data_IF_297567946145
#
_entry.id   IF_297567946145
#
_cell.length_a   1.000
_cell.length_b   1.000
_cell.length_c   1.000
_cell.angle_alpha   90.00
_cell.angle_beta   90.00
_cell.angle_gamma   90.00
#
_symmetry.space_group_name_H-M   'P 1'
#
loop_
_entity.id
_entity.type
_entity.pdbx_description
1 polymer ?
#
# COMPACT_ATOMS: atom_id res chain seq x y z
N UNK A 1 -15.41 1.29 14.17
CA UNK A 1 -15.53 1.27 12.78
C UNK A 1 -16.96 0.42 12.19
N UNK A 2 -17.03 -0.84 13.34
CA UNK A 2 -18.32 -1.51 13.20
C UNK A 2 -19.32 -1.23 12.43
N UNK A 3 -20.17 0.01 12.97
CA UNK A 3 -21.90 0.02 11.89
C UNK A 3 -21.22 0.85 10.67
N UNK A 4 -20.35 0.99 9.99
CA UNK A 4 -19.67 1.36 9.03
C UNK A 4 -19.34 0.18 8.29
N UNK A 5 -18.83 -1.10 9.22
CA UNK A 5 -18.33 -2.09 8.42
C UNK A 5 -19.62 -3.20 8.31
N UNK A 6 -20.90 -2.57 9.29
CA UNK A 6 -22.18 -3.96 8.94
C UNK A 6 -23.15 -3.20 8.00
N UNK A 7 -22.96 -2.13 7.87
CA UNK A 7 -23.98 -1.34 7.02
C UNK A 7 -23.38 -0.63 5.26
N UNK A 8 -22.26 -1.57 5.20
CA UNK A 8 -21.29 -0.96 3.56
C UNK A 8 -21.41 -2.07 3.48
N UNK A 9 -21.58 -2.47 2.33
CA UNK A 9 -20.92 -3.75 0.91
C UNK A 9 -19.55 -3.36 0.56
N UNK A 10 -19.09 -2.53 0.40
CA UNK A 10 -17.88 -2.13 -0.33
C UNK A 10 -17.03 -1.24 0.64
N UNK A 11 -15.70 -1.46 0.48
CA UNK A 11 -14.45 -0.36 0.94
C UNK A 11 -13.75 -0.17 -0.16
N UNK A 12 -13.52 1.20 -0.28
CA UNK A 12 -11.85 1.43 -0.77
C UNK A 12 -11.12 2.41 -0.13
N UNK A 13 -9.48 2.52 -0.44
CA UNK A 13 -9.14 2.90 0.65
C UNK A 13 -7.56 3.33 -0.11
N UNK A 14 -7.01 4.70 -0.33
CA UNK A 14 -5.60 4.74 -1.42
C UNK A 14 -4.66 4.71 0.04
N UNK A 15 -3.24 4.50 -0.36
CA UNK A 15 -2.12 4.69 0.29
C UNK A 15 -1.33 5.38 -0.94
N UNK A 16 -0.60 6.36 -0.64
CA UNK A 16 0.80 6.51 -1.54
C UNK A 16 2.27 6.61 -0.59
N UNK A 17 3.08 6.31 -1.29
CA UNK A 17 4.26 5.88 -0.42
C UNK A 17 5.49 7.07 -1.67
N UNK A 18 5.54 8.12 -1.03
CA UNK A 18 6.59 9.01 -1.59
C UNK A 18 7.59 8.28 -1.25
N UNK A 19 8.57 8.01 -2.40
CA UNK A 19 10.31 7.86 -2.03
C UNK A 19 10.99 8.90 -2.49
N UNK A 20 12.32 8.47 -2.12
CA UNK A 20 13.18 9.50 -2.67
C UNK A 20 14.44 8.14 -3.27
N UNK A 21 15.27 7.65 -4.02
CA UNK A 21 15.55 6.83 -4.02
C UNK A 21 15.66 5.08 -3.86
N UNK A 22 14.80 4.81 -3.30
CA UNK A 22 14.63 3.98 -2.71
C UNK A 22 12.77 2.91 -3.03
N UNK A 23 13.16 1.81 -3.58
CA UNK A 23 12.05 0.76 -3.79
C UNK A 23 11.00 0.01 -2.91
N UNK A 24 10.21 0.40 -3.28
CA UNK A 24 9.34 0.29 -1.88
C UNK A 24 7.80 -1.74 -2.74
N UNK A 25 8.28 -1.46 -4.15
CA UNK A 25 6.72 -2.19 -4.43
C UNK A 25 8.04 -3.28 -5.42
N UNK A 26 8.13 -2.48 -7.02
CA UNK A 26 8.89 -3.64 -7.78
C UNK A 26 10.44 -2.73 -7.55
N UNK A 27 11.18 -3.61 -7.99
CA UNK A 27 12.77 -3.22 -8.19
C UNK A 27 13.23 -3.05 -9.58
N UNK A 28 12.01 -3.26 -10.23
CA UNK A 28 12.73 -2.43 -11.61
C UNK A 28 11.23 -2.08 -12.63
N UNK A 29 11.29 -1.75 -13.67
CA UNK A 29 10.25 -1.30 -14.51
C UNK A 29 9.23 -2.66 -14.37
N UNK A 30 9.39 -3.68 -14.16
CA UNK A 30 8.76 -4.40 -14.31
C UNK A 30 7.19 -4.64 -13.90
N UNK A 31 6.69 -3.42 -12.54
CA UNK A 31 5.74 -3.33 -11.95
C UNK A 31 5.30 -4.68 -11.24
N UNK A 32 5.99 -5.91 -11.25
CA UNK A 32 5.91 -6.94 -10.41
C UNK A 32 6.48 -6.59 -9.16
N UNK A 33 5.68 -7.10 -8.03
CA UNK A 33 6.46 -6.97 -7.12
C UNK A 33 7.78 -7.62 -6.43
N UNK A 34 8.43 -6.90 -5.72
CA UNK A 34 9.92 -8.01 -5.44
C UNK A 34 9.35 -8.82 -4.08
N UNK A 35 10.30 -9.70 -3.45
CA UNK A 35 10.17 -10.27 -2.67
C UNK A 35 9.98 -9.67 -1.16
N UNK A 36 10.53 -8.45 -1.43
CA UNK A 36 10.51 -7.27 -0.35
C UNK A 36 9.64 -6.22 -0.26
N UNK A 37 8.65 -6.36 -1.44
CA UNK A 37 7.49 -5.48 -1.51
C UNK A 37 6.53 -5.22 0.24
N UNK A 38 5.93 -3.77 0.23
CA UNK A 38 5.19 -3.48 0.97
C UNK A 38 4.32 -4.17 1.19
N UNK A 39 3.68 -4.63 2.71
CA UNK A 39 2.82 -5.38 2.78
C UNK A 39 1.97 -4.28 3.90
N UNK A 40 0.40 -4.65 3.44
CA UNK A 40 -0.59 -3.91 4.40
C UNK A 40 -1.22 -4.97 5.53
N UNK A 41 -1.51 -3.63 7.05
CA UNK A 41 -2.09 -4.72 8.00
C UNK A 41 -3.43 -4.16 7.76
N UNK A 42 -4.73 -5.01 7.46
CA UNK A 42 -6.44 -5.12 7.80
C UNK A 42 -6.74 -4.92 9.16
N UNK A 43 -7.83 -4.29 8.72
CA UNK A 43 -8.93 -3.98 10.02
C UNK A 43 -9.04 -5.53 10.71
N UNK A 44 -9.56 -6.51 10.02
CA UNK A 44 -10.11 -7.82 10.46
C UNK A 44 -8.41 -8.41 11.21
N UNK A 45 -8.85 -8.28 12.27
CA UNK A 45 -8.13 -8.93 13.22
C UNK A 45 -6.66 -10.19 12.68
N UNK A 46 -5.88 -9.57 11.93
CA UNK A 46 -4.29 -10.23 11.33
C UNK A 46 -4.30 -10.59 10.02
N UNK A 47 -5.34 -10.08 9.41
CA UNK A 47 -4.83 -10.42 8.18
C UNK A 47 -4.23 -9.57 7.14
N UNK A 48 -3.49 -9.79 6.41
CA UNK A 48 -2.23 -8.70 5.51
C UNK A 48 -2.68 -8.78 4.35
N UNK A 49 -2.38 -7.93 3.46
CA UNK A 49 -3.00 -7.18 2.32
C UNK A 49 -1.44 -7.14 1.89
N UNK A 50 -1.42 -7.90 0.85
CA UNK A 50 -0.10 -8.32 0.02
C UNK A 50 -0.10 -8.51 -1.63
N UNK A 51 0.84 -8.78 -2.26
CA UNK A 51 1.43 -9.41 -3.96
C UNK A 51 0.81 -10.95 -3.59
N UNK A 52 0.18 -11.09 -4.35
CA UNK A 52 0.05 -12.85 -4.42
C UNK A 52 -1.43 -13.30 -3.04
N UNK A 53 -1.53 -12.18 -2.37
CA UNK A 53 -2.46 -12.41 -0.99
C UNK A 53 -4.34 -12.92 -1.56
N UNK A 54 -4.78 -12.48 -0.45
CA UNK A 54 -6.01 -13.24 -0.81
C UNK A 54 -7.07 -11.84 -1.37
N UNK A 55 -6.31 -10.75 -0.46
CA UNK A 55 -6.50 -9.24 -1.21
C UNK A 55 -5.33 -9.07 -1.32
N UNK A 56 -5.34 -8.23 -2.73
CA UNK A 56 -3.95 -8.21 -3.68
C UNK A 56 -4.23 -6.14 -3.80
N UNK A 57 -3.30 -5.35 -3.16
CA UNK A 57 -3.11 -3.95 -3.48
C UNK A 57 -3.12 -3.61 -5.02
N UNK A 58 -4.02 -2.95 -5.80
CA UNK A 58 -4.49 -2.26 -6.66
C UNK A 58 -3.08 -1.08 -6.97
N UNK A 59 -1.83 -1.53 -7.79
CA UNK A 59 -0.77 -0.51 -7.49
C UNK A 59 -0.66 0.44 -8.81
N UNK A 60 -1.62 1.60 -8.58
CA UNK A 60 -2.39 2.54 -9.83
C UNK A 60 -0.91 3.25 -10.50
N UNK A 61 0.24 3.21 -9.76
CA UNK A 61 1.57 3.75 -10.42
C UNK A 61 2.55 3.34 -9.53
N UNK A 62 3.89 2.87 -10.08
CA UNK A 62 4.68 2.38 -9.12
C UNK A 62 6.41 3.07 -9.99
N UNK A 63 6.39 4.50 -9.33
CA UNK A 63 8.17 5.12 -9.79
C UNK A 63 8.84 4.64 -8.66
N UNK A 64 8.90 4.03 -8.04
CA UNK A 64 10.02 3.77 -6.55
C UNK A 64 10.99 3.37 -7.12
N UNK A 65 11.18 2.28 -7.91
CA UNK A 65 12.45 1.94 -8.91
C UNK A 65 13.63 2.86 -9.03
N UNK A 66 12.66 3.84 -9.67
CA UNK A 66 13.75 5.15 -9.97
C UNK A 66 14.46 5.62 -8.78
N UNK A 67 15.76 5.49 -9.29
CA UNK A 67 16.88 5.86 -8.29
C UNK A 67 17.80 7.18 -8.42
N UNK A 68 16.96 8.16 -9.45
CA UNK A 68 17.78 9.42 -9.97
C UNK A 68 17.58 10.49 -9.19
N UNK A 69 17.98 10.32 -8.14
CA UNK A 69 17.52 11.99 -6.96
C UNK A 69 16.55 12.89 -7.07
N UNK A 70 15.47 12.59 -7.16
CA UNK A 70 14.01 12.56 -7.56
C UNK A 70 13.31 11.98 -6.28
N UNK A 71 12.13 13.19 -6.07
CA UNK A 71 11.55 11.98 -5.28
C UNK A 71 10.17 11.42 -6.69
N UNK A 72 9.72 10.42 -6.16
CA UNK A 72 8.69 9.38 -6.50
C UNK A 72 7.62 9.37 -5.92
N UNK A 73 6.76 8.06 -6.74
CA UNK A 73 5.83 7.68 -5.77
C UNK A 73 5.36 6.42 -6.34
N UNK A 74 5.06 5.55 -5.10
CA UNK A 74 3.75 4.39 -5.56
C UNK A 74 2.34 4.46 -4.88
N UNK A 75 1.50 4.08 -5.71
CA UNK A 75 -0.14 4.62 -5.20
C UNK A 75 -0.25 3.61 -5.09
N UNK A 76 -1.14 3.03 -3.93
CA UNK A 76 -2.11 1.74 -4.03
C UNK A 76 -3.21 2.27 -3.83
N UNK A 77 -4.52 1.01 -4.34
CA UNK A 77 -5.73 1.45 -4.59
C UNK A 77 -6.22 0.04 -3.87
N UNK A 78 -6.66 0.06 -2.43
CA UNK A 78 -7.15 -1.09 -1.70
C UNK A 78 -8.80 -0.82 -1.86
N UNK A 79 -9.40 -2.27 -2.69
CA UNK A 79 -11.13 -2.08 -3.14
C UNK A 79 -11.59 -3.60 -3.11
N UNK A 80 -12.45 -3.78 -1.75
CA UNK A 80 -12.85 -4.84 -1.32
C UNK A 80 -14.02 -4.96 -0.69
N UNK A 81 -14.84 -5.72 -1.38
CA UNK A 81 -15.96 -6.38 -1.00
C UNK A 81 -16.56 -6.61 0.24
N UNK A 82 -15.51 -7.08 0.93
CA UNK A 82 -15.66 -7.34 2.56
C UNK A 82 -15.06 -5.97 3.47
N UNK A 83 -15.74 -5.07 3.68
CA UNK A 83 -15.42 -3.61 4.53
C UNK A 83 -14.94 -3.97 5.73
N UNK A 84 -14.61 -5.21 5.98
CA UNK A 84 -13.88 -5.44 7.57
C UNK A 84 -12.49 -5.60 7.41
N UNK A 85 -12.15 -5.80 5.79
CA UNK A 85 -10.08 -5.78 5.56
C UNK A 85 -10.10 -4.41 5.74
N UNK A 86 -10.98 -3.22 5.56
CA UNK A 86 -10.66 -1.81 5.77
C UNK A 86 -10.86 -1.17 7.08
N UNK A 87 -10.25 0.22 7.67
CA UNK A 87 -9.00 0.78 6.86
C UNK A 87 -7.97 -0.23 6.88
N UNK A 88 -7.05 0.05 6.28
CA UNK A 88 -5.71 0.35 6.49
C UNK A 88 -4.88 0.41 7.88
N UNK A 89 -4.46 -0.89 8.79
CA UNK A 89 -4.28 -0.21 10.20
C UNK A 89 -2.52 0.48 10.44
N UNK A 90 -1.88 -0.65 9.50
CA UNK A 90 0.00 -0.44 9.54
C UNK A 90 0.45 -1.03 8.08
N UNK A 91 1.98 -0.69 7.88
CA UNK A 91 2.45 -1.04 6.67
C UNK A 91 3.74 -1.81 7.20
N UNK A 92 4.27 -2.63 6.97
CA UNK A 92 5.16 -3.66 7.05
C UNK A 92 6.12 -3.58 5.79
N UNK A 93 7.47 -4.19 5.86
CA UNK A 93 8.18 -4.29 4.99
C UNK A 93 8.76 -2.90 4.24
N UNK A 94 8.22 -2.19 5.43
CA UNK A 94 9.23 -0.72 4.74
C UNK A 94 11.01 -0.51 4.91
N UNK A 95 11.36 -0.18 3.43
CA UNK A 95 12.63 -0.76 3.51
C UNK A 95 13.29 0.42 4.38
N UNK A 96 14.26 -0.33 5.01
CA UNK A 96 15.38 0.86 6.05
C UNK A 96 15.54 2.07 4.85
N UNK A 97 16.25 3.10 5.82
CA UNK A 97 16.71 4.19 4.43
C UNK A 97 18.13 4.11 4.65
N UNK A 98 18.60 4.72 3.88
CA UNK A 98 20.43 4.54 3.58
C UNK A 98 20.93 6.44 3.28
N UNK A 99 21.47 6.84 3.58
CA UNK A 99 21.90 8.24 3.14
C UNK A 99 22.03 8.45 2.16
N UNK A 100 20.67 9.61 1.53
CA UNK A 100 20.01 10.09 0.23
C UNK A 100 18.94 9.16 0.32
N UNK A 101 18.74 8.45 0.94
CA UNK A 101 16.80 7.70 0.36
C UNK A 101 16.07 7.94 1.82
N UNK A 102 15.21 8.21 1.28
CA UNK A 102 13.85 8.83 2.05
C UNK A 102 12.40 8.19 1.72
N UNK A 103 11.29 8.04 2.64
CA UNK A 103 10.33 8.01 2.09
C UNK A 103 9.24 8.78 3.01
N UNK A 104 8.06 8.76 2.79
CA UNK A 104 7.04 9.44 3.42
C UNK A 104 5.63 9.14 2.69
N UNK A 105 4.97 8.41 4.22
CA UNK A 105 3.25 7.72 3.25
C UNK A 105 2.58 9.02 4.02
N UNK A 106 1.71 9.03 2.81
CA UNK A 106 0.22 9.65 2.65
C UNK A 106 -0.57 8.51 2.55
N UNK A 107 -1.25 8.60 4.02
CA UNK A 107 -2.39 7.64 3.88
C UNK A 107 -3.95 8.02 4.07
N UNK A 108 -4.62 8.01 2.64
CA UNK A 108 -5.92 8.53 2.08
C UNK A 108 -7.10 7.94 2.71
N UNK A 109 -7.90 8.89 3.30
CA UNK A 109 -9.41 8.15 4.01
C UNK A 109 -9.64 6.80 3.07
N UNK A 110 -10.34 6.22 4.48
CA UNK A 110 -11.27 5.02 4.03
C UNK A 110 -12.78 5.53 3.54
N UNK A 111 -12.98 4.85 2.63
CA UNK A 111 -14.45 5.32 2.08
C UNK A 111 -15.73 3.71 1.76
N UNK A 112 -16.63 4.29 2.72
CA UNK A 112 -17.60 3.12 2.34
C UNK A 112 -18.62 3.30 1.67
N UNK A 113 -19.39 2.26 1.31
CA UNK A 113 -20.11 2.39 0.07
C UNK A 113 -21.42 1.16 0.62
#
# INVERSE_FOLDING_TARGET
MNFLHLLSSEAVQHVTIHCLNIPVWANSSSLEPSPTAVRFKAWSGGDMIQAGGLLEPHVVKDECWIQDGRWHQTHFVFQTQDPNLLPVLDVYNLPATEPGSHYHLEVGPVCFL
#
